data_IF_010254655779
#
_entry.id   IF_010254655779
#
_cell.length_a   1.000
_cell.length_b   1.000
_cell.length_c   1.000
_cell.angle_alpha   90.00
_cell.angle_beta   90.00
_cell.angle_gamma   90.00
#
_symmetry.space_group_name_H-M   'P 1'
#
loop_
_entity.id
_entity.type
_entity.pdbx_description
1 polymer ?
#
# COMPACT_ATOMS: atom_id res chain seq x y z
N UNK A 1 -25.46 34.56 9.47
CA UNK A 1 -24.40 33.48 8.31
C UNK A 1 -23.31 33.57 8.70
N UNK A 2 -22.97 32.28 9.36
CA UNK A 2 -21.69 31.85 9.45
C UNK A 2 -20.45 31.36 8.36
N UNK A 3 -19.30 31.86 7.28
CA UNK A 3 -18.92 31.65 5.81
C UNK A 3 -18.18 30.80 6.22
N UNK A 4 -18.72 29.29 5.50
CA UNK A 4 -17.58 28.29 5.82
C UNK A 4 -16.45 28.29 4.96
N UNK A 5 -15.51 28.98 5.63
CA UNK A 5 -14.34 29.52 4.98
C UNK A 5 -13.02 28.63 6.01
N UNK A 6 -12.20 28.21 4.85
CA UNK A 6 -10.55 27.63 5.03
C UNK A 6 -9.72 26.10 5.12
N UNK A 7 -10.97 25.05 5.17
CA UNK A 7 -10.31 24.00 5.00
C UNK A 7 -9.19 23.05 4.17
N UNK A 8 -10.18 24.08 3.32
CA UNK A 8 -9.25 23.33 1.09
C UNK A 8 -8.23 24.57 0.61
N UNK A 9 -8.36 25.95 1.64
CA UNK A 9 -7.23 26.94 1.09
C UNK A 9 -6.02 26.38 1.09
N UNK A 10 -5.63 25.80 2.25
CA UNK A 10 -4.21 25.40 2.53
C UNK A 10 -3.46 24.24 1.65
N UNK A 11 -4.05 23.64 0.90
CA UNK A 11 -3.45 22.75 0.09
C UNK A 11 -2.79 23.56 -1.41
N UNK A 12 -2.98 24.95 -1.37
CA UNK A 12 -1.89 25.38 -2.78
C UNK A 12 -0.76 25.85 -1.78
N UNK A 13 -0.77 26.30 -0.04
CA UNK A 13 0.46 26.77 0.68
C UNK A 13 1.25 25.69 0.40
N UNK A 14 1.28 24.39 0.03
CA UNK A 14 1.67 23.07 -0.12
C UNK A 14 2.75 23.04 -1.77
N UNK A 15 2.55 23.87 -2.81
CA UNK A 15 2.64 23.53 -3.86
C UNK A 15 1.49 22.01 -4.61
N UNK A 16 0.92 22.02 -3.80
CA UNK A 16 0.29 20.98 -4.33
C UNK A 16 -0.68 21.28 -5.63
N UNK A 17 -0.53 19.95 -6.41
CA UNK A 17 -2.15 20.45 -7.68
C UNK A 17 -2.90 19.31 -7.24
N UNK A 18 -3.71 19.66 -6.69
CA UNK A 18 -4.96 19.11 -6.56
C UNK A 18 -5.37 17.95 -7.86
N UNK A 19 -5.81 16.73 -7.71
CA UNK A 19 -6.17 15.92 -8.85
C UNK A 19 -7.68 15.97 -8.66
N UNK A 20 -8.76 16.32 -9.25
CA UNK A 20 -10.37 16.31 -9.74
C UNK A 20 -10.52 15.02 -9.01
N UNK A 21 -11.42 15.03 -8.12
CA UNK A 21 -12.11 13.64 -7.47
C UNK A 21 -12.53 12.52 -8.18
N UNK A 22 -13.08 12.79 -9.12
CA UNK A 22 -13.78 12.14 -9.98
C UNK A 22 -12.33 11.18 -10.79
N UNK A 23 -11.42 11.76 -10.76
CA UNK A 23 -10.16 11.15 -11.66
C UNK A 23 -9.43 10.23 -10.49
N UNK A 24 -9.23 10.28 -9.50
CA UNK A 24 -8.42 9.79 -8.24
C UNK A 24 -9.82 8.81 -8.16
N UNK A 25 -11.29 8.54 -8.22
CA UNK A 25 -11.82 7.64 -7.79
C UNK A 25 -11.53 6.50 -9.01
N UNK A 26 -11.39 7.23 -10.29
CA UNK A 26 -11.36 6.61 -11.41
C UNK A 26 -10.51 5.36 -11.45
N UNK A 27 -9.13 5.87 -11.02
CA UNK A 27 -7.26 5.34 -10.61
C UNK A 27 -7.82 4.35 -9.49
N UNK A 28 -8.23 4.55 -8.29
CA UNK A 28 -8.66 3.66 -7.24
C UNK A 28 -9.35 2.76 -7.86
N UNK A 29 -10.54 2.97 -8.69
CA UNK A 29 -11.33 1.66 -9.09
C UNK A 29 -10.59 0.82 -10.21
N UNK A 30 -9.72 1.46 -10.92
CA UNK A 30 -9.09 0.44 -12.15
C UNK A 30 -7.65 -0.37 -11.11
N UNK A 31 -7.41 0.06 -10.27
CA UNK A 31 -6.02 -0.42 -9.66
C UNK A 31 -6.84 -1.61 -8.78
N UNK A 32 -7.97 -1.65 -8.47
CA UNK A 32 -8.72 -2.76 -7.37
C UNK A 32 -9.21 -3.85 -8.54
N UNK A 33 -9.45 -3.10 -9.73
CA UNK A 33 -9.93 -4.11 -10.96
C UNK A 33 -9.18 -5.23 -11.65
N UNK A 34 -7.41 -4.36 -11.87
CA UNK A 34 -6.41 -4.92 -11.75
C UNK A 34 -5.41 -5.42 -11.32
N UNK A 35 -5.76 -5.67 -9.75
CA UNK A 35 -4.66 -5.48 -8.45
C UNK A 35 -4.69 -7.19 -8.07
N UNK A 36 -4.27 -8.00 -7.21
CA UNK A 36 -4.16 -8.82 -6.83
C UNK A 36 -5.22 -9.20 -6.29
N UNK A 37 -6.07 -10.17 -7.02
CA UNK A 37 -7.68 -10.58 -6.18
C UNK A 37 -7.70 -11.40 -5.59
N UNK A 38 -6.53 -12.22 -4.71
CA UNK A 38 -6.21 -13.22 -4.11
C UNK A 38 -6.27 -12.83 -2.99
N UNK A 39 -6.77 -13.13 -1.62
CA UNK A 39 -6.72 -11.88 -0.10
C UNK A 39 -5.01 -12.31 0.65
N UNK A 40 -4.90 -11.31 0.69
CA UNK A 40 -3.05 -11.39 1.22
C UNK A 40 -3.54 -12.67 2.75
N UNK A 41 -4.55 -12.61 3.21
CA UNK A 41 -4.76 -14.11 3.91
C UNK A 41 -4.58 -15.57 3.50
N UNK A 42 -4.61 -15.54 2.04
CA UNK A 42 -3.98 -17.11 1.25
C UNK A 42 -2.77 -16.48 0.63
N UNK A 43 -2.35 -18.12 1.09
CA UNK A 43 -1.12 -18.40 0.40
C UNK A 43 -0.71 -18.09 -0.91
N UNK A 44 -1.24 -18.07 -1.92
CA UNK A 44 -1.02 -17.00 -3.07
C UNK A 44 -1.00 -15.72 -3.12
N UNK A 45 -2.14 -15.44 -2.77
CA UNK A 45 -2.24 -13.78 -2.50
C UNK A 45 -1.13 -13.30 -1.53
N UNK A 46 -0.40 -13.91 -0.38
CA UNK A 46 0.39 -13.32 0.35
C UNK A 46 2.31 -13.19 -0.37
N UNK A 47 1.68 -14.37 -1.21
CA UNK A 47 3.23 -14.38 -1.53
C UNK A 47 3.41 -13.68 -3.13
N UNK A 48 2.37 -13.54 -3.82
CA UNK A 48 2.16 -12.47 -4.63
C UNK A 48 2.09 -11.42 -4.75
N UNK A 49 2.19 -10.52 -3.37
CA UNK A 49 2.22 -9.67 -2.88
C UNK A 49 3.61 -9.11 -2.28
N UNK A 50 4.69 -10.22 -1.83
CA UNK A 50 5.58 -10.07 -1.11
C UNK A 50 6.58 -10.17 -2.77
N UNK A 51 6.97 -10.99 -3.52
CA UNK A 51 7.28 -10.61 -4.83
C UNK A 51 7.11 -9.75 -5.48
N UNK A 52 5.90 -8.57 -5.18
CA UNK A 52 6.12 -7.38 -5.97
C UNK A 52 6.74 -6.29 -4.83
N UNK A 53 6.38 -6.43 -4.02
CA UNK A 53 7.13 -5.93 -2.66
C UNK A 53 8.79 -5.93 -2.60
N UNK A 54 9.13 -7.43 -3.28
CA UNK A 54 10.52 -7.59 -3.08
C UNK A 54 11.33 -7.50 -4.37
N UNK A 55 10.61 -7.38 -5.50
CA UNK A 55 11.30 -6.81 -7.10
C UNK A 55 11.62 -5.49 -6.90
N UNK A 56 11.61 -4.61 -6.29
CA UNK A 56 12.30 -3.12 -6.52
C UNK A 56 12.37 -2.40 -5.31
N UNK A 57 13.22 -1.79 -4.86
CA UNK A 57 14.08 -0.54 -4.44
C UNK A 57 12.53 0.04 -3.68
N UNK A 58 11.62 0.36 -4.58
CA UNK A 58 10.62 1.26 -4.50
C UNK A 58 9.15 0.30 -3.40
N UNK A 59 9.50 -0.91 -4.06
CA UNK A 59 8.91 -1.94 -2.72
C UNK A 59 9.35 -2.16 -1.45
N UNK A 60 10.44 -2.05 -1.27
CA UNK A 60 11.14 -1.88 0.00
C UNK A 60 10.58 -0.64 0.78
N UNK A 61 10.97 0.67 0.13
CA UNK A 61 10.30 1.71 0.27
C UNK A 61 8.80 1.80 0.81
N UNK A 62 7.90 1.41 -0.11
CA UNK A 62 6.66 0.99 0.60
C UNK A 62 6.16 0.08 1.90
N UNK A 63 6.88 -1.51 1.62
CA UNK A 63 7.13 -1.78 2.98
C UNK A 63 7.74 -0.63 4.28
N UNK A 64 8.59 0.34 3.79
CA UNK A 64 8.84 1.16 5.04
C UNK A 64 8.09 1.83 5.22
N UNK A 65 7.13 2.73 4.26
CA UNK A 65 5.97 3.49 4.79
C UNK A 65 4.95 3.11 5.41
N UNK A 66 4.86 1.45 5.25
CA UNK A 66 3.75 0.80 5.72
C UNK A 66 4.31 0.31 7.12
N UNK A 67 5.19 0.72 7.83
CA UNK A 67 5.84 0.23 9.23
C UNK A 67 6.34 -1.31 8.95
N UNK A 68 6.74 -1.60 7.87
CA UNK A 68 7.45 -3.07 7.91
C UNK A 68 9.17 -2.84 7.88
N UNK A 69 9.29 -3.23 9.63
CA UNK A 69 11.04 -3.49 9.54
C UNK A 69 11.50 -4.66 10.32
N UNK A 70 10.73 -5.92 9.64
CA UNK A 70 11.31 -6.91 9.84
C UNK A 70 12.74 -7.31 9.79
N UNK A 71 13.83 -8.58 10.12
CA UNK A 71 14.93 -8.39 9.84
C UNK A 71 14.91 -9.03 8.19
N UNK A 72 15.84 -9.12 7.30
CA UNK A 72 16.13 -9.60 6.13
C UNK A 72 16.05 -11.00 6.39
N UNK A 73 16.10 -12.20 6.90
CA UNK A 73 15.96 -13.60 7.18
C UNK A 73 14.37 -13.91 7.68
N UNK A 74 12.89 -12.60 7.70
CA UNK A 74 11.82 -13.14 8.38
C UNK A 74 11.78 -12.80 6.86
N UNK A 75 11.87 -12.00 5.94
CA UNK A 75 11.23 -11.88 4.59
C UNK A 75 11.72 -12.83 3.92
N UNK A 76 13.04 -13.39 4.21
CA UNK A 76 12.84 -14.62 3.20
C UNK A 76 12.12 -15.92 3.15
N UNK A 77 11.86 -15.88 5.07
CA UNK A 77 11.44 -17.15 5.37
C UNK A 77 9.97 -17.13 4.70
N UNK A 78 9.22 -15.71 4.97
CA UNK A 78 8.11 -15.50 4.38
C UNK A 78 8.34 -15.85 3.13
N UNK A 79 9.18 -15.05 1.95
CA UNK A 79 9.15 -15.46 0.92
C UNK A 79 8.68 -17.45 0.18
N UNK A 80 9.83 -17.95 1.42
CA UNK A 80 10.08 -19.20 1.02
C UNK A 80 8.80 -20.20 1.69
N UNK A 81 7.57 -19.23 2.32
CA UNK A 81 6.50 -20.22 2.65
C UNK A 81 7.07 -20.61 4.19
N UNK A 82 8.10 -20.38 4.52
CA UNK A 82 8.63 -21.39 5.97
C UNK A 82 7.99 -20.53 7.77
N UNK A 83 7.44 -19.25 7.57
CA UNK A 83 6.77 -18.71 8.43
C UNK A 83 5.64 -17.69 7.92
N UNK A 84 4.61 -17.74 8.42
CA UNK A 84 3.27 -16.74 8.02
C UNK A 84 3.68 -15.43 8.95
N UNK A 85 3.30 -14.74 8.14
CA UNK A 85 3.89 -13.41 9.13
C UNK A 85 2.38 -13.29 10.13
N UNK A 86 2.50 -12.48 11.17
CA UNK A 86 1.40 -12.08 12.34
C UNK A 86 0.00 -11.33 11.34
N UNK A 87 -1.36 -11.36 11.71
CA UNK A 87 -2.17 -10.36 11.35
C UNK A 87 -2.08 -9.39 11.62
N UNK A 88 -1.07 -8.51 12.23
CA UNK A 88 -0.72 -7.09 12.18
C UNK A 88 -0.01 -6.82 10.70
N UNK A 89 0.79 -7.70 10.49
CA UNK A 89 1.80 -8.24 9.11
C UNK A 89 1.63 -8.12 8.08
N UNK A 90 0.22 -8.95 7.85
CA UNK A 90 -0.75 -9.01 6.26
C UNK A 90 -1.55 -8.29 6.51
N UNK A 91 -1.73 -7.49 7.48
CA UNK A 91 -2.55 -6.08 6.90
C UNK A 91 -1.43 -4.55 6.39
N UNK A 92 0.09 -5.01 7.05
CA UNK A 92 0.60 -3.64 6.40
C UNK A 92 1.24 -4.21 5.20
N UNK A 93 1.38 -5.70 4.91
CA UNK A 93 2.13 -5.93 3.65
C UNK A 93 0.79 -5.70 2.41
N UNK A 94 -0.43 -6.00 2.96
CA UNK A 94 -1.83 -5.55 1.79
C UNK A 94 -1.58 -4.19 1.76
N UNK A 95 -1.84 -3.12 2.97
CA UNK A 95 -1.32 -1.81 2.73
C UNK A 95 -0.08 -1.18 1.85
N UNK A 96 1.16 -1.42 2.27
CA UNK A 96 1.89 -1.78 0.87
C UNK A 96 2.06 -1.99 -0.30
N UNK A 97 1.40 -3.26 -0.45
CA UNK A 97 1.09 -3.46 -1.84
C UNK A 97 0.29 -2.47 -2.74
N UNK A 98 -0.58 -1.25 -1.90
CA UNK A 98 -1.70 -1.01 -3.06
C UNK A 98 -1.16 0.70 -2.68
N UNK A 99 0.19 0.94 -2.10
CA UNK A 99 1.07 2.02 -2.49
C UNK A 99 2.19 1.82 -2.91
N UNK A 100 1.98 1.09 -4.04
CA UNK A 100 3.58 0.71 -4.96
C UNK A 100 3.05 1.36 -6.16
#
# INVERSE_FOLDING_TARGET
MAGTSGRWRDLGAFRARGVHGGVALAEGIDRMVTGIESPVTSERGLAARLRYLTASDVGYEAMGRAGIHVRPRTLIAWLAGEQTPTKANLARLDAAYWDL
#
